data_IF_762795205015
#
_entry.id   IF_762795205015
#
_cell.length_a   1.000
_cell.length_b   1.000
_cell.length_c   1.000
_cell.angle_alpha   90.00
_cell.angle_beta   90.00
_cell.angle_gamma   90.00
#
_symmetry.space_group_name_H-M   'P 1'
#
loop_
_entity.id
_entity.type
_entity.pdbx_description
1 polymer ?
#
# COMPACT_ATOMS: atom_id res chain seq x y z
N UNK A 1 -2.89 6.83 13.23
CA UNK A 1 -4.09 7.45 14.33
C UNK A 1 -4.80 6.00 14.89
N UNK A 2 -5.61 5.31 14.58
CA UNK A 2 -6.22 4.12 14.75
C UNK A 2 -5.41 3.08 15.92
N UNK A 3 -3.76 3.22 15.14
CA UNK A 3 -3.07 1.88 15.99
C UNK A 3 -2.84 2.14 17.10
N UNK A 4 -2.53 3.09 16.98
CA UNK A 4 -2.31 4.15 18.77
C UNK A 4 -3.13 4.29 19.59
N UNK A 5 -4.14 4.79 19.24
CA UNK A 5 -5.83 4.37 20.26
C UNK A 5 -5.79 2.84 20.44
N UNK A 6 -5.80 2.25 19.59
CA UNK A 6 -5.82 0.60 20.66
C UNK A 6 -4.81 0.38 21.17
N UNK A 7 -3.09 0.97 21.43
CA UNK A 7 -2.24 0.28 22.18
C UNK A 7 -2.80 1.13 23.52
N UNK A 8 -3.06 2.36 23.14
CA UNK A 8 -3.57 3.28 24.76
C UNK A 8 -4.76 2.65 25.28
N UNK A 9 -5.61 1.95 24.82
CA UNK A 9 -6.66 1.43 25.33
C UNK A 9 -6.60 -0.28 26.13
N UNK A 10 -6.24 -1.15 25.22
CA UNK A 10 -6.17 -2.27 25.37
C UNK A 10 -4.59 -2.87 25.62
N UNK A 11 -4.26 -4.06 27.11
CA UNK A 11 -3.59 -4.57 27.38
C UNK A 11 -2.83 -5.03 26.07
N UNK A 12 -1.37 -5.17 26.24
CA UNK A 12 -0.44 -5.95 25.66
C UNK A 12 -0.89 -7.38 24.78
N UNK A 13 -1.82 -8.24 25.93
CA UNK A 13 -2.35 -9.38 25.54
C UNK A 13 -3.53 -9.57 24.82
N UNK A 14 -4.72 -8.72 24.47
CA UNK A 14 -5.83 -8.55 24.34
C UNK A 14 -5.35 -7.97 22.90
N UNK A 15 -4.72 -7.09 22.55
CA UNK A 15 -3.87 -6.07 21.43
C UNK A 15 -4.37 -6.72 20.03
N UNK A 16 -3.57 -7.91 19.83
CA UNK A 16 -4.03 -8.86 18.86
C UNK A 16 -5.31 -8.80 18.22
N UNK A 17 -5.65 -9.18 19.36
CA UNK A 17 -7.89 -9.13 18.85
C UNK A 17 -8.13 -7.93 18.11
N UNK A 18 -7.88 -6.93 18.74
CA UNK A 18 -8.75 -5.66 18.76
C UNK A 18 -7.89 -5.00 17.29
N UNK A 19 -6.64 -5.51 17.37
CA UNK A 19 -6.16 -5.03 15.42
C UNK A 19 -6.61 -5.76 14.92
N UNK A 20 -6.75 -7.25 14.53
CA UNK A 20 -7.59 -7.68 13.64
C UNK A 20 -8.53 -7.15 13.08
N UNK A 21 -9.61 -7.06 14.05
CA UNK A 21 -10.71 -6.61 14.08
C UNK A 21 -10.71 -4.99 13.40
N UNK A 22 -9.43 -4.37 13.96
CA UNK A 22 -9.24 -3.15 12.99
C UNK A 22 -9.03 -3.15 11.54
N UNK A 23 -8.55 -3.94 10.80
CA UNK A 23 -7.33 -4.52 9.64
C UNK A 23 -8.95 -4.47 9.52
N UNK A 24 -10.32 -4.90 9.63
CA UNK A 24 -11.16 -5.39 8.71
C UNK A 24 -11.09 -4.47 7.93
N UNK A 25 -11.09 -2.73 8.57
CA UNK A 25 -11.94 -2.05 7.72
C UNK A 25 -11.33 -1.31 6.78
N UNK A 26 -9.64 -1.40 6.39
CA UNK A 26 -9.16 -1.43 5.48
C UNK A 26 -8.98 -2.55 4.35
N UNK A 27 -9.26 -3.81 4.85
CA UNK A 27 -9.89 -4.99 3.90
C UNK A 27 -10.89 -4.56 3.09
N UNK A 28 -12.00 -4.17 3.94
CA UNK A 28 -13.61 -3.87 3.27
C UNK A 28 -13.90 -2.62 2.50
N UNK A 29 -13.40 -1.84 2.77
CA UNK A 29 -13.02 -0.40 2.11
C UNK A 29 -13.26 -0.30 0.63
N UNK A 30 -12.10 -0.92 0.21
CA UNK A 30 -11.91 -1.52 -1.26
C UNK A 30 -12.67 -2.48 -2.13
N UNK A 31 -13.13 -2.99 -1.58
CA UNK A 31 -14.42 -4.12 -1.47
C UNK A 31 -15.84 -3.30 -1.72
N UNK A 32 -16.06 -2.56 -0.78
CA UNK A 32 -17.77 -2.16 -0.53
C UNK A 32 -17.33 -1.05 -1.28
N UNK A 33 -16.49 -0.03 -1.49
CA UNK A 33 -16.69 1.20 -1.81
C UNK A 33 -17.28 1.76 -3.33
N UNK A 34 -16.63 0.95 -4.16
CA UNK A 34 -16.51 0.87 -5.63
C UNK A 34 -18.43 0.43 -5.91
N UNK A 35 -18.51 -0.69 -4.77
CA UNK A 35 -20.36 -1.39 -5.32
C UNK A 35 -21.06 0.32 -4.87
N UNK A 36 -20.99 0.84 -4.05
CA UNK A 36 -21.98 1.63 -2.91
C UNK A 36 -21.99 2.87 -4.04
N UNK A 37 -20.72 3.30 -3.90
CA UNK A 37 -20.35 4.62 -5.27
C UNK A 37 -21.03 4.11 -7.00
N UNK A 38 -20.46 2.83 -6.83
CA UNK A 38 -21.15 2.56 -8.46
C UNK A 38 -23.02 2.70 -8.56
N UNK A 39 -23.84 2.29 -7.56
CA UNK A 39 -24.80 2.51 -7.63
C UNK A 39 -25.68 3.55 -6.87
N UNK A 40 -24.86 4.50 -6.16
CA UNK A 40 -25.44 5.82 -6.03
C UNK A 40 -25.23 6.35 -7.52
N UNK A 41 -23.96 6.22 -7.85
CA UNK A 41 -24.03 7.01 -9.19
C UNK A 41 -24.98 6.78 -9.98
N UNK A 42 -25.12 5.62 -10.36
CA UNK A 42 -26.34 5.25 -11.24
C UNK A 42 -27.64 5.35 -10.76
N UNK A 43 -28.19 5.71 -9.84
CA UNK A 43 -29.45 5.99 -8.74
C UNK A 43 -29.78 7.91 -8.95
N UNK A 44 -28.24 8.12 -8.63
CA UNK A 44 -28.48 10.10 -8.27
C UNK A 44 -27.59 10.63 -8.50
N UNK A 45 -27.04 9.67 -9.70
CA UNK A 45 -25.72 10.51 -10.23
C UNK A 45 -24.10 10.94 -9.25
N UNK A 46 -23.70 11.57 -10.24
CA UNK A 46 -22.09 11.87 -9.36
C UNK A 46 -21.64 12.01 -8.11
N UNK A 47 -22.67 13.06 -8.09
CA UNK A 47 -22.91 14.12 -6.92
C UNK A 47 -23.22 13.21 -5.68
N UNK A 48 -23.67 12.62 -5.67
CA UNK A 48 -24.24 11.56 -4.23
C UNK A 48 -22.95 10.96 -3.82
N UNK A 49 -22.21 10.64 -4.32
CA UNK A 49 -21.10 9.85 -3.88
C UNK A 49 -20.37 10.98 -2.78
N UNK A 50 -20.43 11.77 -2.75
CA UNK A 50 -19.70 13.38 -2.50
C UNK A 50 -20.56 13.61 -1.26
N UNK A 51 -21.51 13.44 -1.32
CA UNK A 51 -22.94 14.03 -0.44
C UNK A 51 -23.21 12.58 0.72
N UNK A 52 -22.77 11.76 0.16
CA UNK A 52 -22.76 9.93 1.13
C UNK A 52 -21.70 10.04 1.85
N UNK A 53 -20.39 10.67 1.42
CA UNK A 53 -19.54 10.76 1.71
C UNK A 53 -18.92 11.59 3.18
N UNK A 54 -19.71 12.86 2.74
CA UNK A 54 -19.70 13.70 3.59
C UNK A 54 -20.88 13.66 5.12
N UNK A 55 -22.24 13.38 4.31
CA UNK A 55 -23.08 12.40 5.89
C UNK A 55 -21.98 11.63 6.43
N UNK A 56 -21.50 10.44 5.69
CA UNK A 56 -20.83 9.24 6.52
C UNK A 56 -19.69 9.67 7.76
N UNK A 57 -18.98 10.42 6.83
CA UNK A 57 -18.07 11.57 7.57
C UNK A 57 -18.39 12.11 9.17
N UNK A 58 -19.57 12.80 8.46
CA UNK A 58 -20.76 13.50 10.02
C UNK A 58 -20.66 12.52 10.87
N UNK A 59 -21.30 11.59 10.46
CA UNK A 59 -21.65 10.53 11.42
C UNK A 59 -20.74 9.80 12.13
N UNK A 60 -19.63 9.43 11.67
CA UNK A 60 -18.26 9.39 12.52
C UNK A 60 -18.33 10.26 13.20
N UNK A 61 -17.62 11.64 13.01
CA UNK A 61 -17.20 12.72 13.55
C UNK A 61 -18.57 12.61 15.17
N UNK A 62 -19.45 12.80 15.03
CA UNK A 62 -20.92 12.72 16.03
C UNK A 62 -20.59 11.67 16.90
N UNK A 63 -20.57 10.09 16.34
CA UNK A 63 -19.92 8.75 16.98
C UNK A 63 -18.56 9.36 17.71
N UNK A 64 -17.94 9.32 17.38
CA UNK A 64 -15.82 9.59 17.87
C UNK A 64 -16.40 10.85 18.91
N UNK A 65 -17.02 12.02 18.37
CA UNK A 65 -17.28 12.76 20.17
C UNK A 65 -18.27 12.45 20.75
N UNK A 66 -19.07 11.77 20.69
CA UNK A 66 -20.04 11.23 21.95
C UNK A 66 -19.69 10.19 22.22
N UNK A 67 -18.88 9.26 21.80
CA UNK A 67 -18.68 7.75 22.38
C UNK A 67 -17.12 7.19 22.65
N UNK A 68 -16.14 7.89 21.86
CA UNK A 68 -14.94 7.90 21.87
C UNK A 68 -14.22 8.77 23.42
N UNK A 69 -14.07 8.76 24.81
CA UNK A 69 -13.85 9.13 25.68
C UNK A 69 -12.05 9.60 25.51
N UNK A 70 -11.57 10.84 26.30
CA UNK A 70 -10.36 11.41 25.94
C UNK A 70 -9.58 10.44 26.09
N UNK A 71 -8.68 9.69 25.14
CA UNK A 71 -7.70 8.59 25.16
C UNK A 71 -6.36 9.32 25.58
N UNK A 72 -5.98 10.30 25.94
CA UNK A 72 -4.84 10.79 26.24
C UNK A 72 -4.53 10.02 27.78
N UNK A 73 -4.07 8.70 27.73
CA UNK A 73 -3.34 8.78 29.36
C UNK A 73 -2.03 9.42 29.38
N UNK A 74 -2.88 11.15 30.37
CA UNK A 74 -1.60 11.29 31.03
C UNK A 74 -0.68 10.36 32.02
N UNK A 75 0.10 10.08 31.56
CA UNK A 75 0.79 9.41 33.00
C UNK A 75 0.48 9.74 34.05
N UNK A 76 0.39 8.92 35.54
CA UNK A 76 0.06 8.78 36.69
C UNK A 76 0.91 9.91 36.90
N UNK A 77 0.68 11.18 37.70
CA UNK A 77 1.59 12.51 38.22
C UNK A 77 2.74 12.17 39.63
N UNK A 78 3.30 11.81 39.01
CA UNK A 78 4.80 11.80 39.66
C UNK A 78 4.90 13.55 40.01
N UNK A 79 4.45 13.86 40.66
CA UNK A 79 4.59 15.71 40.97
C UNK A 79 5.91 15.86 40.22
N UNK A 80 6.13 16.34 38.97
CA UNK A 80 7.37 17.10 38.83
C UNK A 80 8.00 18.05 40.04
N UNK A 81 8.60 18.06 40.47
CA UNK A 81 9.42 18.72 41.66
C UNK A 81 9.62 20.45 39.99
N UNK A 82 8.77 21.12 40.69
CA UNK A 82 8.82 22.65 39.49
C UNK A 82 9.77 22.83 39.13
N UNK A 83 11.11 22.48 39.09
CA UNK A 83 12.13 22.19 37.93
C UNK A 83 12.21 21.34 36.88
N UNK A 84 11.43 20.57 37.13
CA UNK A 84 11.62 19.15 36.28
C UNK A 84 10.45 19.21 35.36
N UNK A 85 9.09 20.39 35.71
CA UNK A 85 7.95 20.23 35.21
C UNK A 85 8.78 21.55 33.98
N UNK A 86 9.30 22.45 34.40
CA UNK A 86 9.75 23.73 33.16
C UNK A 86 10.96 23.38 32.41
N UNK A 87 11.57 22.29 32.89
CA UNK A 87 12.60 21.72 31.77
C UNK A 87 11.85 20.87 30.33
N UNK A 88 10.32 19.85 31.18
CA UNK A 88 10.08 18.82 30.37
C UNK A 88 8.82 20.20 29.20
N UNK A 89 8.39 20.90 29.54
CA UNK A 89 8.00 22.28 29.06
C UNK A 89 9.03 22.98 27.90
N UNK A 90 9.92 23.43 28.49
CA UNK A 90 10.99 23.84 27.38
C UNK A 90 11.46 23.06 26.16
N UNK A 91 11.81 22.13 27.00
CA UNK A 91 11.84 20.67 25.58
C UNK A 91 10.40 20.40 24.75
N UNK A 92 9.54 20.36 25.19
CA UNK A 92 8.27 19.83 24.60
C UNK A 92 8.12 21.25 23.72
N UNK A 93 8.30 22.43 23.81
CA UNK A 93 7.35 23.74 23.59
C UNK A 93 8.70 24.04 22.53
N UNK A 94 9.63 23.38 22.22
CA UNK A 94 10.46 23.55 20.77
C UNK A 94 9.81 22.24 20.51
N UNK A 95 8.91 23.38 19.60
CA UNK A 95 7.80 22.70 18.51
C UNK A 95 9.24 22.55 17.38
N UNK A 96 9.21 21.01 16.86
CA UNK A 96 10.01 21.13 16.44
C UNK A 96 9.77 20.91 14.86
N UNK A 97 10.32 22.00 14.37
CA UNK A 97 9.27 22.29 12.96
C UNK A 97 9.66 21.08 12.16
N UNK A 98 8.15 20.64 11.89
CA UNK A 98 8.20 19.33 11.13
C UNK A 98 8.58 19.77 9.78
N UNK A 99 9.80 19.60 9.01
CA UNK A 99 9.93 19.92 7.96
C UNK A 99 9.09 18.80 6.83
N UNK A 100 8.57 18.17 6.40
CA UNK A 100 8.01 17.37 5.61
C UNK A 100 9.04 16.92 4.56
N UNK A 101 9.40 17.92 4.11
CA UNK A 101 10.75 17.62 3.50
C UNK A 101 12.02 16.82 4.12
N UNK A 102 12.05 16.67 5.04
CA UNK A 102 12.87 15.44 5.70
C UNK A 102 12.44 14.50 5.42
N UNK A 103 11.69 14.04 5.47
CA UNK A 103 11.06 12.22 5.42
C UNK A 103 11.97 12.19 3.17
N UNK A 104 11.79 13.12 2.98
CA UNK A 104 12.21 13.30 1.08
C UNK A 104 13.89 12.40 1.11
N UNK A 105 14.67 13.10 2.27
CA UNK A 105 16.01 12.62 2.05
C UNK A 105 16.40 11.03 2.45
N UNK A 106 15.53 10.59 2.79
CA UNK A 106 15.23 8.93 2.93
C UNK A 106 15.51 8.14 1.32
N UNK A 107 14.92 9.22 0.20
CA UNK A 107 15.40 8.91 -1.03
C UNK A 107 16.35 9.00 -1.45
N UNK A 108 17.69 9.67 -0.81
CA UNK A 108 18.84 9.76 -0.99
C UNK A 108 19.49 8.87 -0.58
N UNK A 109 19.39 8.06 0.29
CA UNK A 109 19.80 6.11 0.36
C UNK A 109 19.30 5.54 -1.08
N UNK A 110 20.56 4.85 -2.14
CA UNK A 110 20.17 4.38 -2.95
C UNK A 110 19.37 3.20 -2.57
N UNK A 111 19.30 2.22 -1.66
CA UNK A 111 18.54 1.43 -1.21
C UNK A 111 17.17 1.35 -0.83
N UNK A 112 16.76 2.77 -0.73
CA UNK A 112 15.28 2.70 -0.62
C UNK A 112 15.19 3.66 -1.55
N UNK A 113 15.25 4.17 -2.41
CA UNK A 113 15.21 5.17 -3.61
C UNK A 113 14.99 4.09 -4.82
N UNK A 114 15.48 2.69 -4.50
CA UNK A 114 15.19 1.77 -5.83
C UNK A 114 14.40 0.88 -5.48
N UNK A 115 13.81 0.78 -4.25
CA UNK A 115 12.70 -0.43 -3.87
C UNK A 115 11.38 1.05 -3.58
N UNK A 116 11.11 2.38 -3.21
CA UNK A 116 10.36 2.65 -3.69
C UNK A 116 10.18 3.53 -4.69
N UNK A 117 11.31 3.54 -5.68
CA UNK A 117 11.35 3.18 -7.39
C UNK A 117 9.78 2.16 -8.13
N UNK A 118 10.51 1.15 -7.24
CA UNK A 118 9.51 -0.27 -7.83
C UNK A 118 8.68 -0.39 -7.61
N UNK A 119 8.21 0.02 -6.25
CA UNK A 119 6.61 0.41 -5.54
C UNK A 119 5.71 1.47 -6.29
N UNK A 120 6.91 2.66 -6.52
CA UNK A 120 5.68 3.61 -7.42
C UNK A 120 5.67 3.06 -8.51
N UNK A 121 6.61 2.50 -9.49
CA UNK A 121 5.86 1.62 -10.35
C UNK A 121 4.76 0.44 -10.20
N UNK A 122 4.87 -0.04 -9.44
CA UNK A 122 3.91 -0.67 -9.11
C UNK A 122 2.22 -0.13 -9.19
N UNK A 123 2.05 1.16 -8.34
CA UNK A 123 0.52 2.10 -8.00
C UNK A 123 0.67 2.73 -8.79
N UNK A 124 1.68 3.40 -9.85
CA UNK A 124 1.50 3.98 -11.12
C UNK A 124 0.48 2.76 -12.53
N UNK A 125 0.77 1.52 -12.39
CA UNK A 125 0.39 0.50 -13.28
C UNK A 125 -1.17 0.18 -12.47
N UNK A 126 -1.03 0.38 -11.11
CA UNK A 126 -2.51 0.02 -10.59
C UNK A 126 -3.49 1.00 -11.43
N UNK A 127 -3.09 2.51 -10.61
CA UNK A 127 -4.47 3.05 -11.08
C UNK A 127 -4.55 4.01 -12.30
N UNK A 128 -3.34 3.44 -12.98
CA UNK A 128 -3.73 3.60 -14.77
C UNK A 128 -4.22 2.41 -14.85
N UNK A 129 -4.34 0.59 -14.83
CA UNK A 129 -5.50 0.00 -14.87
C UNK A 129 -6.78 0.13 -14.42
N UNK A 130 -7.38 0.70 -13.08
CA UNK A 130 -8.55 1.23 -12.63
C UNK A 130 -8.57 2.36 -13.32
N UNK A 131 -8.20 3.23 -14.09
CA UNK A 131 -8.75 3.89 -14.22
C UNK A 131 -9.49 3.91 -15.79
N UNK A 132 -8.91 3.29 -16.62
CA UNK A 132 -8.63 2.13 -17.90
C UNK A 132 -9.96 1.44 -17.74
N UNK A 133 -10.13 0.16 -16.51
CA UNK A 133 -10.92 -0.40 -16.18
C UNK A 133 -12.32 -0.12 -15.90
N UNK A 134 -12.53 1.03 -15.16
CA UNK A 134 -14.27 1.58 -15.59
C UNK A 134 -14.77 2.35 -17.12
N UNK A 135 -13.69 2.72 -17.65
CA UNK A 135 -13.67 3.56 -18.65
C UNK A 135 -14.50 2.33 -19.53
N UNK A 136 -13.61 1.25 -20.07
CA UNK A 136 -13.85 0.05 -21.34
C UNK A 136 -15.09 -0.56 -20.67
N UNK A 137 -15.04 -0.88 -19.27
CA UNK A 137 -16.48 -1.59 -18.58
C UNK A 137 -17.71 -1.18 -18.89
N UNK A 138 -17.32 0.40 -18.66
CA UNK A 138 -18.48 1.40 -19.14
C UNK A 138 -18.95 1.40 -20.21
N UNK A 139 -18.05 2.02 -21.63
CA UNK A 139 -17.96 2.66 -22.58
C UNK A 139 -17.90 1.76 -23.36
N UNK A 140 -17.27 0.44 -23.51
CA UNK A 140 -16.82 -0.88 -24.41
C UNK A 140 -18.35 -1.58 -24.54
N UNK A 141 -17.91 -2.38 -23.13
CA UNK A 141 -18.80 -3.38 -22.36
C UNK A 141 -20.42 -3.35 -22.26
N UNK A 142 -20.81 -1.55 -22.50
CA UNK A 142 -22.20 -1.23 -22.21
C UNK A 142 -22.41 -1.31 -20.51
N UNK A 143 -21.18 -1.67 -19.64
CA UNK A 143 -22.02 -2.02 -18.42
C UNK A 143 -22.43 -0.69 -17.64
N UNK A 144 -23.76 -1.25 -16.58
CA UNK A 144 -24.12 0.48 -15.92
C UNK A 144 -23.32 1.01 -14.85
N UNK A 145 -22.94 1.55 -13.99
CA UNK A 145 -22.13 2.10 -13.00
C UNK A 145 -22.19 1.30 -11.75
N UNK A 146 -23.31 1.10 -11.52
CA UNK A 146 -23.95 -0.24 -10.16
C UNK A 146 -23.15 -1.36 -10.63
N UNK A 147 -22.92 -2.19 -11.70
CA UNK A 147 -22.37 -3.42 -12.10
C UNK A 147 -20.70 -3.48 -12.44
N UNK A 148 -20.28 -2.22 -13.05
CA UNK A 148 -18.80 -1.62 -12.42
C UNK A 148 -18.16 -1.56 -11.45
N UNK A 149 -18.97 -1.01 -10.50
CA UNK A 149 -18.64 -1.61 -9.18
C UNK A 149 -18.58 -2.84 -8.61
N UNK A 150 -19.47 -4.04 -8.66
CA UNK A 150 -19.55 -4.63 -8.49
C UNK A 150 -17.88 -5.64 -8.98
N UNK A 151 -17.75 -5.23 -10.31
CA UNK A 151 -16.72 -5.80 -11.04
C UNK A 151 -15.37 -5.39 -10.36
N UNK A 152 -15.33 -4.43 -9.56
CA UNK A 152 -13.78 -4.45 -9.19
C UNK A 152 -14.14 -5.14 -7.68
N UNK A 153 -14.96 -6.20 -7.11
CA UNK A 153 -14.70 -7.77 -6.21
C UNK A 153 -13.83 -8.52 -6.82
N UNK A 154 -13.83 -9.12 -7.90
CA UNK A 154 -12.11 -9.83 -8.36
C UNK A 154 -11.08 -9.57 -7.71
N UNK A 155 -10.82 -8.27 -8.26
CA UNK A 155 -9.89 -7.73 -7.53
C UNK A 155 -9.48 -7.43 -6.30
N UNK A 156 -10.48 -7.29 -5.60
CA UNK A 156 -10.47 -6.96 -3.75
C UNK A 156 -10.28 -8.11 -3.45
N UNK A 157 -10.98 -9.20 -3.80
CA UNK A 157 -10.93 -10.35 -3.40
C UNK A 157 -9.74 -11.15 -3.05
N UNK A 158 -8.70 -10.53 -4.73
CA UNK A 158 -7.61 -11.25 -5.16
C UNK A 158 -6.15 -10.53 -3.91
N UNK A 159 -6.52 -8.99 -3.95
CA UNK A 159 -5.69 -8.73 -3.11
C UNK A 159 -5.55 -8.95 -1.49
N UNK A 160 -6.65 -8.91 -1.17
CA UNK A 160 -6.81 -9.75 -0.07
C UNK A 160 -6.49 -11.43 0.36
N UNK A 161 -6.63 -12.20 -0.59
CA UNK A 161 -5.56 -13.33 -0.70
C UNK A 161 -4.12 -13.02 -0.64
N UNK A 162 -3.93 -12.49 -1.63
CA UNK A 162 -2.33 -11.74 -1.71
C UNK A 162 -1.79 -11.25 -1.18
N UNK A 163 -2.69 -10.42 -0.22
CA UNK A 163 -1.73 -9.83 0.81
C UNK A 163 -1.94 -10.96 2.22
N UNK A 164 -2.62 -11.74 2.92
CA UNK A 164 -2.61 -12.72 3.32
C UNK A 164 -1.42 -13.69 3.47
N UNK A 165 -1.48 -14.55 2.34
CA UNK A 165 -0.71 -15.54 1.55
C UNK A 165 0.48 -15.09 1.36
N UNK A 166 0.76 -13.87 0.69
CA UNK A 166 1.89 -12.83 0.67
C UNK A 166 2.53 -12.62 1.89
N UNK A 167 2.31 -11.93 2.60
CA UNK A 167 2.63 -11.48 3.84
C UNK A 167 3.15 -12.75 4.85
N UNK A 168 2.84 -14.32 4.83
CA UNK A 168 3.33 -15.30 5.26
C UNK A 168 4.28 -15.83 4.84
N UNK A 169 4.43 -15.78 3.35
CA UNK A 169 5.06 -16.46 2.63
C UNK A 169 6.88 -15.56 2.99
N UNK A 170 6.22 -14.17 2.86
CA UNK A 170 7.44 -13.26 2.96
C UNK A 170 8.14 -13.35 4.80
N UNK A 171 7.15 -13.80 5.45
CA UNK A 171 7.67 -13.67 7.03
C UNK A 171 8.21 -15.13 7.09
N UNK A 172 7.93 -15.92 6.55
CA UNK A 172 8.79 -17.59 6.49
C UNK A 172 10.08 -17.56 5.97
N UNK A 173 9.98 -16.94 4.46
CA UNK A 173 11.63 -16.65 3.69
C UNK A 173 12.14 -16.07 4.44
N UNK A 174 11.82 -14.78 5.24
CA UNK A 174 12.82 -13.97 6.09
C UNK A 174 13.08 -14.53 7.23
N UNK A 175 12.00 -15.13 7.97
CA UNK A 175 12.20 -16.05 9.32
C UNK A 175 13.49 -17.35 8.59
N UNK A 176 13.55 -18.08 7.55
CA UNK A 176 14.31 -19.30 7.33
C UNK A 176 15.34 -18.30 7.01
N UNK A 177 16.14 -16.87 6.47
CA UNK A 177 17.26 -16.29 5.72
C UNK A 177 17.88 -15.91 7.40
N UNK A 178 17.50 -15.35 7.91
CA UNK A 178 17.82 -15.03 9.78
C UNK A 178 18.16 -16.12 10.32
N UNK A 179 17.64 -17.28 10.46
CA UNK A 179 17.72 -18.44 11.18
C UNK A 179 19.25 -18.93 10.38
N UNK A 180 19.32 -19.10 8.84
CA UNK A 180 20.50 -19.73 8.69
C UNK A 180 22.31 -18.67 8.66
N UNK A 181 21.63 -16.98 8.70
CA UNK A 181 22.33 -16.21 8.75
C UNK A 181 23.10 -15.97 10.38
N UNK A 182 22.05 -16.45 11.62
CA UNK A 182 22.43 -16.76 12.53
C UNK A 182 23.29 -18.03 13.16
N UNK A 183 23.05 -19.43 12.36
CA UNK A 183 24.16 -20.31 12.50
C UNK A 183 25.30 -20.13 11.75
N UNK A 184 25.63 -19.39 10.86
CA UNK A 184 26.76 -19.08 10.01
C UNK A 184 27.06 -18.02 10.89
N UNK A 185 26.86 -17.39 12.15
CA UNK A 185 27.33 -16.47 12.77
C UNK A 185 27.67 -14.98 11.65
N UNK A 186 26.96 -14.93 10.94
CA UNK A 186 26.48 -13.50 10.01
C UNK A 186 25.67 -12.95 10.72
N UNK A 187 25.82 -11.51 10.45
CA UNK A 187 25.35 -10.48 10.87
C UNK A 187 23.51 -10.47 10.21
N UNK A 188 22.88 -9.97 11.01
CA UNK A 188 21.46 -9.89 10.36
C UNK A 188 21.20 -8.65 9.94
N UNK A 189 20.61 -8.28 8.67
CA UNK A 189 20.32 -7.32 8.24
C UNK A 189 18.72 -6.57 7.10
N UNK A 190 18.33 -5.59 7.00
CA UNK A 190 16.61 -5.57 6.36
C UNK A 190 16.36 -6.11 5.38
N UNK A 191 17.61 -5.99 4.39
CA UNK A 191 17.35 -6.83 3.21
C UNK A 191 17.37 -8.27 3.07
N UNK A 192 17.51 -8.94 3.77
CA UNK A 192 17.35 -10.00 3.92
C UNK A 192 15.65 -10.83 3.72
N UNK A 193 14.17 -9.38 3.72
CA UNK A 193 13.26 -9.30 3.75
C UNK A 193 13.11 -9.80 2.39
N UNK A 194 13.46 -9.31 1.49
CA UNK A 194 13.58 -8.62 -0.26
C UNK A 194 14.21 -10.14 -1.00
N UNK A 195 13.01 -10.91 -0.75
CA UNK A 195 13.20 -12.47 -1.17
C UNK A 195 13.45 -12.22 -3.00
N UNK A 196 13.95 -11.92 -3.83
CA UNK A 196 14.29 -11.63 -4.97
C UNK A 196 13.23 -13.01 -6.03
N UNK A 197 13.17 -13.95 -5.05
CA UNK A 197 12.89 -15.34 -6.27
C UNK A 197 11.60 -15.06 -5.73
N UNK A 198 11.22 -14.71 -4.50
CA UNK A 198 9.53 -14.59 -4.42
C UNK A 198 8.78 -13.53 -5.33
N UNK A 199 9.48 -12.52 -5.28
CA UNK A 199 9.03 -11.27 -5.80
C UNK A 199 8.82 -11.05 -7.48
N UNK A 200 10.35 -11.97 -7.88
CA UNK A 200 10.44 -12.43 -9.09
C UNK A 200 8.99 -13.00 -9.87
N UNK A 201 8.61 -13.65 -8.94
CA UNK A 201 7.53 -14.56 -9.38
C UNK A 201 6.23 -14.09 -9.18
N UNK A 202 6.01 -13.30 -8.21
CA UNK A 202 4.71 -12.22 -8.31
C UNK A 202 4.75 -11.13 -8.80
N UNK A 203 5.89 -10.23 -9.91
CA UNK A 203 6.22 -9.31 -10.85
C UNK A 203 5.61 -10.11 -11.91
N UNK A 204 6.34 -11.92 -12.28
CA UNK A 204 6.01 -12.52 -13.20
C UNK A 204 4.23 -12.37 -13.35
N UNK A 205 3.80 -13.00 -12.42
CA UNK A 205 2.20 -13.05 -12.76
C UNK A 205 1.28 -11.33 -12.79
N UNK A 206 2.00 -10.84 -12.01
CA UNK A 206 1.87 -9.22 -12.63
C UNK A 206 1.83 -8.98 -13.96
N UNK A 207 2.73 -9.54 -14.82
CA UNK A 207 2.84 -9.56 -16.31
C UNK A 207 1.84 -10.05 -16.86
N UNK A 208 1.87 -11.60 -16.60
CA UNK A 208 0.82 -12.41 -17.45
C UNK A 208 -0.62 -11.85 -17.18
N UNK A 209 -0.66 -11.43 -15.84
CA UNK A 209 -2.20 -10.84 -16.15
C UNK A 209 -2.59 -9.55 -16.20
N UNK A 210 -1.58 -8.56 -16.73
CA UNK A 210 -1.94 -7.20 -17.28
C UNK A 210 -1.83 -7.48 -18.66
N UNK A 211 -1.06 -8.49 -19.23
CA UNK A 211 -1.21 -9.17 -20.67
C UNK A 211 -2.24 -9.42 -20.84
N UNK A 212 -2.57 -10.79 -20.10
CA UNK A 212 -4.22 -10.97 -20.42
C UNK A 212 -4.91 -9.87 -20.65
N UNK A 213 -5.02 -9.50 -19.61
CA UNK A 213 -6.49 -8.66 -19.41
C UNK A 213 -6.14 -7.44 -20.68
N UNK A 214 -5.51 -6.70 -21.05
CA UNK A 214 -4.92 -6.13 -22.05
C UNK A 214 -5.33 -6.50 -23.29
N UNK A 215 -4.94 -8.04 -23.41
CA UNK A 215 -5.32 -8.68 -25.01
C UNK A 215 -7.04 -8.93 -24.87
N UNK A 216 -7.17 -9.43 -23.98
CA UNK A 216 -8.39 -9.62 -24.00
C UNK A 216 -9.42 -8.77 -24.27
N UNK A 217 -9.46 -6.88 -23.23
CA UNK A 217 -10.34 -5.74 -23.43
C UNK A 217 -10.29 -5.26 -25.17
N UNK A 218 -8.67 -5.43 -25.55
CA UNK A 218 -8.58 -4.88 -26.95
C UNK A 218 -9.37 -5.64 -27.97
N UNK A 219 -9.51 -7.43 -27.69
CA UNK A 219 -9.97 -7.96 -28.62
C UNK A 219 -11.69 -8.17 -28.31
N UNK A 220 -11.91 -7.50 -27.70
CA UNK A 220 -13.52 -7.06 -26.98
C UNK A 220 -13.97 -8.41 -26.72
N UNK A 221 -13.25 -9.54 -26.27
CA UNK A 221 -13.82 -10.71 -25.20
C UNK A 221 -14.68 -10.49 -24.50
N UNK A 222 -15.33 -11.24 -23.76
CA UNK A 222 -16.20 -11.01 -22.97
C UNK A 222 -15.66 -11.02 -21.94
N UNK A 223 -16.29 -9.59 -20.95
CA UNK A 223 -15.77 -9.10 -20.07
C UNK A 223 -15.41 -10.00 -18.80
N UNK A 224 -15.96 -11.24 -18.54
CA UNK A 224 -15.93 -12.31 -17.66
C UNK A 224 -14.10 -12.34 -17.61
N UNK A 225 -13.40 -12.56 -18.85
CA UNK A 225 -12.59 -13.47 -18.85
C UNK A 225 -11.24 -11.86 -18.06
N UNK A 226 -11.14 -10.61 -18.43
CA UNK A 226 -11.02 -9.62 -17.72
C UNK A 226 -10.78 -9.22 -16.09
N UNK A 227 -11.96 -10.12 -15.84
CA UNK A 227 -12.12 -9.96 -14.65
C UNK A 227 -11.11 -11.29 -13.72
N UNK A 228 -11.33 -12.45 -14.22
CA UNK A 228 -10.06 -13.51 -13.91
C UNK A 228 -8.69 -12.85 -13.84
N UNK A 229 -8.38 -12.38 -14.84
CA UNK A 229 -7.09 -11.29 -14.83
C UNK A 229 -6.63 -10.47 -13.76
N UNK A 230 -8.18 -9.67 -13.67
CA UNK A 230 -8.19 -8.72 -12.29
C UNK A 230 -7.50 -9.34 -11.49
N UNK A 231 -8.16 -10.41 -10.79
CA UNK A 231 -8.16 -11.58 -9.26
C UNK A 231 -6.73 -11.57 -9.53
N UNK A 232 -6.02 -12.27 -10.78
CA UNK A 232 -5.00 -12.88 -10.48
C UNK A 232 -3.54 -11.61 -10.26
N UNK A 233 -4.02 -10.67 -11.01
CA UNK A 233 -3.00 -9.12 -10.82
C UNK A 233 -3.35 -8.72 -9.73
N UNK A 234 -4.56 -8.33 -8.84
CA UNK A 234 -4.76 -8.14 -7.06
C UNK A 234 -4.01 -9.02 -6.08
N UNK A 235 -4.15 -10.12 -6.62
CA UNK A 235 -3.43 -11.16 -5.99
C UNK A 235 -1.80 -11.24 -5.84
N UNK A 236 -0.53 -11.21 -6.80
CA UNK A 236 0.33 -11.17 -7.37
C UNK A 236 0.36 -9.41 -6.71
N UNK A 237 -0.09 -8.32 -6.77
CA UNK A 237 0.09 -7.27 -6.80
C UNK A 237 0.89 -6.89 -4.73
N UNK A 238 -0.39 -7.52 -4.04
CA UNK A 238 -0.09 -7.41 -2.81
C UNK A 238 0.80 -7.84 -1.94
N UNK A 239 1.58 -8.67 -2.45
CA UNK A 239 3.15 -9.39 -1.86
C UNK A 239 3.75 -8.61 -2.23
N UNK A 240 4.44 -8.21 -3.07
CA UNK A 240 5.43 -7.23 -3.37
C UNK A 240 4.93 -5.77 -2.53
N UNK A 241 4.02 -5.39 -2.40
CA UNK A 241 3.44 -4.05 -1.72
C UNK A 241 4.03 -4.23 -0.15
N UNK A 242 3.59 -5.72 0.29
CA UNK A 242 3.80 -5.69 1.87
C UNK A 242 5.14 -5.73 2.31
N UNK A 243 5.93 -7.13 1.36
CA UNK A 243 7.02 -7.12 1.78
C UNK A 243 8.10 -5.60 1.81
N UNK A 244 7.37 -5.06 0.74
CA UNK A 244 8.46 -3.89 0.30
C UNK A 244 8.37 -2.32 1.28
N UNK A 245 6.62 -2.37 2.21
CA UNK A 245 6.61 -1.45 3.09
C UNK A 245 7.59 -2.16 4.36
N UNK A 246 7.22 -3.51 4.58
CA UNK A 246 7.77 -3.95 5.89
C UNK A 246 9.85 -3.43 6.02
N UNK A 247 10.13 -3.73 4.50
CA UNK A 247 11.62 -3.52 3.97
C UNK A 247 12.12 -2.27 4.47
N UNK A 248 11.21 -1.20 4.23
CA UNK A 248 11.15 0.51 4.76
C UNK A 248 11.20 0.69 5.53
N UNK A 249 10.15 0.23 6.55
CA UNK A 249 9.94 0.42 7.76
C UNK A 249 11.24 -0.18 8.97
N UNK A 250 11.57 -1.82 8.52
CA UNK A 250 12.55 -2.51 9.22
C UNK A 250 14.06 -2.01 8.67
N UNK A 251 14.51 -0.95 7.63
CA UNK A 251 15.37 -0.29 7.44
C UNK A 251 15.68 0.95 8.37
N UNK A 252 14.51 1.32 8.73
CA UNK A 252 14.55 3.01 9.51
C UNK A 252 13.62 3.18 10.69
N UNK A 253 14.11 2.15 11.55
CA UNK A 253 13.10 1.88 12.91
C UNK A 253 13.42 3.54 13.49
N UNK A 254 14.25 3.81 13.50
CA UNK A 254 14.35 5.48 14.32
C UNK A 254 13.39 6.41 13.54
N UNK A 255 13.27 5.51 12.76
CA UNK A 255 12.24 7.29 11.32
C UNK A 255 11.49 6.50 10.86
N UNK A 256 10.85 5.24 11.51
CA UNK A 256 9.81 4.57 10.64
C UNK A 256 8.61 5.35 10.32
N UNK A 257 7.83 6.38 11.00
CA UNK A 257 6.84 7.24 10.59
C UNK A 257 7.38 8.15 9.27
N UNK A 258 8.65 8.59 9.67
CA UNK A 258 8.89 8.94 8.22
C UNK A 258 9.35 8.61 6.84
N UNK A 259 9.46 7.08 6.92
CA UNK A 259 10.28 6.37 5.94
C UNK A 259 9.09 5.53 5.43
N UNK A 260 7.61 5.69 5.93
CA UNK A 260 6.54 5.44 5.54
C UNK A 260 5.82 6.06 4.87
N UNK A 261 5.64 7.49 5.49
CA UNK A 261 5.52 8.78 4.80
C UNK A 261 6.18 8.84 3.67
N UNK A 262 7.35 8.72 3.06
CA UNK A 262 8.16 8.89 2.19
C UNK A 262 7.94 7.63 0.88
N UNK A 263 7.84 6.30 1.53
CA UNK A 263 6.99 6.07 0.55
C UNK A 263 5.53 5.93 0.12
N UNK A 264 4.50 6.37 0.96
CA UNK A 264 3.18 6.53 0.84
C UNK A 264 3.35 7.94 -0.37
N UNK A 265 3.94 8.78 -0.26
CA UNK A 265 4.28 9.99 -0.88
C UNK A 265 4.21 9.80 -2.36
N UNK A 266 5.69 9.04 -2.89
CA UNK A 266 5.80 8.26 -3.41
C UNK A 266 4.88 7.98 -4.78
N UNK A 267 4.25 6.46 -3.62
CA UNK A 267 3.16 5.65 -4.38
C UNK A 267 1.97 6.64 -4.35
N UNK A 268 1.72 7.43 -3.95
CA UNK A 268 0.46 8.40 -4.64
C UNK A 268 0.64 9.62 -5.47
N UNK A 269 2.24 9.96 -5.48
CA UNK A 269 2.53 10.61 -6.96
C UNK A 269 2.12 10.02 -8.10
N UNK A 270 2.80 9.12 -7.77
CA UNK A 270 2.76 8.22 -9.10
C UNK A 270 1.73 7.20 -9.19
N UNK A 271 0.77 7.01 -8.53
CA UNK A 271 -0.81 6.79 -8.78
C UNK A 271 -1.47 7.46 -9.53
N UNK A 272 -1.43 9.09 -8.58
CA UNK A 272 -2.05 10.42 -9.46
C UNK A 272 -1.57 10.55 -10.95
N UNK A 273 0.10 10.23 -11.38
CA UNK A 273 0.57 10.04 -12.91
C UNK A 273 -0.05 9.50 -13.71
N UNK A 274 -0.05 7.75 -13.39
CA UNK A 274 -0.76 6.47 -13.50
C UNK A 274 -2.05 7.40 -14.13
N UNK A 275 -2.85 7.46 -13.44
CA UNK A 275 -4.38 8.24 -13.92
C UNK A 275 -4.23 9.26 -14.77
N UNK A 276 -3.34 9.81 -14.71
CA UNK A 276 -3.79 11.10 -15.23
C UNK A 276 -3.66 11.20 -16.72
N UNK A 277 -2.35 10.39 -17.12
CA UNK A 277 -2.11 10.11 -17.87
C UNK A 277 -2.48 8.88 -18.81
N UNK A 278 -4.02 8.20 -18.16
CA UNK A 278 -3.92 6.87 -18.67
C UNK A 278 -4.67 6.95 -20.25
N UNK A 279 -5.69 7.98 -20.30
CA UNK A 279 -6.41 8.62 -20.98
C UNK A 279 -5.40 8.46 -22.72
N UNK A 280 -4.53 9.51 -22.31
CA UNK A 280 -3.11 9.61 -23.26
C UNK A 280 -2.85 8.25 -24.14
N UNK A 281 -2.69 7.45 -22.99
CA UNK A 281 -1.60 6.36 -23.21
C UNK A 281 -2.13 5.23 -24.50
N UNK A 282 -3.85 5.10 -23.50
CA UNK A 282 -4.71 4.06 -24.44
C UNK A 282 -4.97 4.59 -25.45
N UNK A 283 -5.36 6.21 -26.22
CA UNK A 283 -5.40 6.27 -27.54
C UNK A 283 -4.19 6.10 -28.23
N UNK A 284 -2.62 6.29 -27.40
CA UNK A 284 -1.46 6.18 -28.30
C UNK A 284 -1.28 4.52 -28.69
N UNK A 285 -1.57 3.81 -27.63
CA UNK A 285 -0.98 2.36 -27.65
C UNK A 285 -1.90 1.07 -27.59
N UNK A 286 -3.27 1.31 -27.63
CA UNK A 286 -4.27 0.84 -27.83
C UNK A 286 -4.22 0.06 -26.05
N UNK A 287 -5.04 -0.49 -26.00
CA UNK A 287 -4.63 -1.53 -24.53
C UNK A 287 -4.07 -2.53 -24.04
N UNK A 288 -4.18 -3.29 -25.47
CA UNK A 288 -3.20 -4.78 -25.29
C UNK A 288 -1.75 -4.39 -25.36
N UNK A 289 -0.74 -3.39 -26.15
CA UNK A 289 0.03 -3.13 -25.76
C UNK A 289 0.77 -2.07 -24.94
N UNK A 290 0.05 -1.42 -24.58
CA UNK A 290 -0.18 -0.29 -23.11
C UNK A 290 -0.11 -1.27 -21.18
N UNK A 291 -0.96 -2.48 -21.76
CA UNK A 291 -0.75 -3.15 -20.41
C UNK A 291 0.19 -4.40 -20.87
N UNK A 292 0.44 -5.40 -21.82
CA UNK A 292 1.77 -5.52 -22.25
C UNK A 292 3.37 -4.96 -22.06
N UNK A 293 3.38 -3.63 -22.26
CA UNK A 293 4.56 -2.62 -21.42
C UNK A 293 4.43 -2.11 -20.00
N UNK A 294 3.33 -2.44 -19.38
CA UNK A 294 3.23 -1.92 -17.94
C UNK A 294 3.48 -3.10 -17.43
N UNK A 295 2.90 -4.62 -17.71
CA UNK A 295 3.86 -6.15 -16.71
C UNK A 295 5.20 -5.94 -17.10
N UNK A 296 5.66 -5.57 -18.75
CA UNK A 296 7.18 -6.00 -18.59
C UNK A 296 7.72 -4.90 -17.78
N UNK A 297 8.05 -3.68 -17.49
CA UNK A 297 7.90 -2.19 -16.99
C UNK A 297 8.13 -2.86 -15.35
N UNK A 298 6.87 -3.77 -14.86
CA UNK A 298 7.38 -4.29 -13.13
C UNK A 298 8.22 -5.09 -13.33
N UNK A 299 7.98 -6.15 -14.40
CA UNK A 299 8.97 -6.89 -14.56
C UNK A 299 10.80 -6.53 -14.52
N UNK A 300 10.68 -5.23 -15.30
CA UNK A 300 12.17 -4.81 -15.58
C UNK A 300 12.78 -4.32 -14.06
N UNK A 301 11.39 -3.41 -13.25
CA UNK A 301 12.36 -2.89 -12.03
C UNK A 301 12.23 -3.65 -11.28
N UNK A 302 11.71 -5.11 -11.33
CA UNK A 302 12.00 -6.21 -10.08
C UNK A 302 13.70 -6.32 -10.21
N UNK A 303 14.46 -5.90 -11.07
CA UNK A 303 16.12 -6.14 -10.88
C UNK A 303 16.63 -4.93 -9.86
N UNK A 304 15.53 -4.20 -9.37
CA UNK A 304 16.17 -2.77 -8.32
C UNK A 304 16.24 -4.04 -7.30
N UNK A 305 15.43 -5.00 -6.77
CA UNK A 305 15.48 -5.74 -5.51
C UNK A 305 16.72 -6.46 -5.67
N UNK A 306 17.49 -6.93 -6.81
CA UNK A 306 18.87 -7.96 -7.16
C UNK A 306 19.84 -7.24 -6.73
N UNK A 307 20.09 -6.01 -7.08
CA UNK A 307 20.57 -4.92 -6.77
C UNK A 307 20.79 -4.76 -5.23
N UNK A 308 19.54 -4.48 -4.64
CA UNK A 308 19.51 -4.24 -3.60
C UNK A 308 19.76 -5.74 -2.80
N UNK A 309 20.01 -6.68 -2.95
CA UNK A 309 19.89 -7.50 -2.22
C UNK A 309 22.22 -8.32 -2.62
N UNK A 310 22.59 -7.94 -3.23
CA UNK A 310 23.62 -7.65 -3.93
C UNK A 310 24.81 -6.70 -3.15
N UNK A 311 24.08 -5.53 -2.80
CA UNK A 311 24.56 -4.24 -2.32
C UNK A 311 24.47 -4.48 -0.77
N UNK A 312 23.92 -5.44 -0.52
CA UNK A 312 23.02 -5.28 1.24
C UNK A 312 24.16 -5.35 1.99
N UNK A 313 25.16 -5.76 1.95
CA UNK A 313 26.12 -6.18 3.20
C UNK A 313 26.97 -4.66 3.04
N UNK A 314 27.20 -3.86 2.12
CA UNK A 314 27.83 -2.89 1.69
C UNK A 314 27.75 -1.56 2.39
N UNK A 315 25.55 -1.93 2.34
CA UNK A 315 24.67 -0.63 2.66
C UNK A 315 24.23 -0.94 4.04
N UNK A 316 24.50 -2.25 4.55
CA UNK A 316 24.14 -2.32 6.45
C UNK A 316 25.50 -1.95 6.98
N UNK A 317 26.73 -1.90 6.29
CA UNK A 317 27.65 -1.47 6.99
C UNK A 317 27.59 0.08 6.98
N UNK A 318 27.46 0.88 6.15
CA UNK A 318 26.91 2.13 5.93
C UNK A 318 25.91 3.06 6.97
N UNK A 319 25.14 2.01 7.69
CA UNK A 319 24.27 2.28 8.47
C UNK A 319 24.42 2.46 9.65
N UNK A 320 25.98 1.50 10.33
CA UNK A 320 26.87 1.77 11.75
C UNK A 320 27.42 2.82 12.21
N UNK A 321 27.40 3.72 11.12
CA UNK A 321 28.30 5.14 10.99
C UNK A 321 27.23 6.23 11.19
#
# INVERSE_FOLDING_TARGET
>A
MGAGTIADIFESHERGRVFAYYTLGPLLGPAFGPIIGGYLNQGLGWRSNFWFLAIFALCIWIAIFFLLPETSRSFPTQEPTEKQGAQYIEKKAKIRTMNPLRALRLLLYPNIALIVAYVGVLFFFQYLNSAVFTRVYTNQYGLNSGIVGVCYLPYAIGAMIGGNIGGRISDKVYNKRVAKAKEKGEDIYPEMRLSGLVLGYASIIQLLSLVAYGWCIQKEVHFAYGLVCQFLYGSAFMLPNVTATAYIVDSFRKDDASATACNNFVRYVMAGIGSLVSSDLEHAMGDGPLFTFGGATIVLFTINIYFVNRYAKKWAALKKE
#
